data_IF_049098247244
#
_entry.id   IF_049098247244
#
_cell.length_a   1.000
_cell.length_b   1.000
_cell.length_c   1.000
_cell.angle_alpha   90.00
_cell.angle_beta   90.00
_cell.angle_gamma   90.00
#
_symmetry.space_group_name_H-M   'P 1'
#
loop_
_entity.id
_entity.type
_entity.pdbx_description
1 polymer ?
#
# COMPACT_ATOMS: atom_id res chain seq x y z
N UNK A 1 -1.82 -18.79 -14.88
CA UNK A 1 -1.60 -16.54 -15.14
C UNK A 1 -1.36 -16.50 -13.59
N UNK A 2 -1.11 -15.30 -13.91
CA UNK A 2 -0.12 -14.16 -12.97
C UNK A 2 -1.57 -12.86 -13.35
N UNK A 3 -1.51 -12.44 -11.76
CA UNK A 3 -2.56 -11.33 -11.44
C UNK A 3 -1.58 -10.65 -10.65
N UNK A 4 -1.46 -9.28 -10.86
CA UNK A 4 -1.18 -8.34 -10.06
C UNK A 4 -2.33 -7.77 -8.82
N UNK A 5 -1.90 -7.70 -7.57
CA UNK A 5 -3.01 -6.91 -6.68
C UNK A 5 -2.27 -5.73 -6.22
N UNK A 6 -2.89 -4.50 -6.30
CA UNK A 6 -2.89 -3.90 -5.84
C UNK A 6 -3.68 -3.09 -4.22
N UNK A 7 -3.37 -2.92 -3.54
CA UNK A 7 -3.83 -2.54 -2.20
C UNK A 7 -3.58 -1.43 -1.88
N UNK A 8 -4.59 -0.36 -1.12
CA UNK A 8 -4.56 0.81 -1.18
C UNK A 8 -5.76 1.28 0.03
N UNK A 9 -5.98 0.54 0.72
CA UNK A 9 -7.82 0.96 1.51
C UNK A 9 -7.67 1.85 2.48
N UNK A 10 -6.15 1.76 3.13
CA UNK A 10 -6.23 2.34 4.28
C UNK A 10 -5.20 3.39 4.45
N UNK A 11 -3.90 2.80 5.13
CA UNK A 11 -2.88 3.55 5.38
C UNK A 11 -1.10 2.77 4.67
N UNK A 12 -1.94 1.75 4.32
CA UNK A 12 -0.32 1.06 3.55
C UNK A 12 -0.74 1.11 1.90
N UNK A 13 0.22 1.02 1.01
CA UNK A 13 0.47 0.89 -0.15
C UNK A 13 1.26 -0.65 -0.46
N UNK A 14 0.49 -1.70 -1.18
CA UNK A 14 1.01 -2.57 -1.21
C UNK A 14 1.31 -3.45 -3.16
N UNK A 15 1.71 -3.83 -3.75
CA UNK A 15 1.99 -4.27 -4.73
C UNK A 15 2.05 -5.79 -4.76
N UNK A 16 1.57 -6.34 -4.95
CA UNK A 16 1.96 -8.06 -5.22
C UNK A 16 1.51 -9.06 -6.50
N UNK A 17 2.15 -10.08 -6.64
CA UNK A 17 2.24 -10.56 -7.93
C UNK A 17 1.87 -12.27 -7.68
N UNK A 18 0.46 -12.69 -8.31
CA UNK A 18 0.39 -14.03 -7.66
C UNK A 18 0.34 -14.86 -8.92
N UNK A 19 1.00 -16.49 -8.89
CA UNK A 19 0.95 -17.65 -9.90
C UNK A 19 -0.38 -18.79 -9.44
N UNK A 20 -1.72 -18.62 -9.68
CA UNK A 20 -2.57 -19.31 -8.79
C UNK A 20 -2.55 -19.25 -7.23
N UNK A 21 -2.14 -20.17 -6.62
CA UNK A 21 -2.11 -19.96 -5.35
C UNK A 21 -0.73 -19.41 -4.59
N UNK A 22 0.38 -19.55 -5.62
CA UNK A 22 1.43 -19.41 -5.31
C UNK A 22 1.86 -17.55 -5.30
N UNK A 23 2.63 -16.96 -4.06
CA UNK A 23 3.12 -15.37 -4.09
C UNK A 23 4.06 -15.88 -4.88
N UNK A 24 4.73 -14.59 -5.34
CA UNK A 24 5.68 -14.76 -6.46
C UNK A 24 6.38 -13.27 -6.13
N UNK A 25 6.15 -12.10 -5.79
CA UNK A 25 6.45 -10.84 -4.86
C UNK A 25 5.40 -10.15 -4.26
N UNK A 26 5.82 -9.52 -3.34
CA UNK A 26 4.96 -8.46 -2.43
C UNK A 26 5.75 -7.48 -1.65
N UNK A 27 5.63 -6.25 -2.28
CA UNK A 27 6.17 -4.93 -1.38
C UNK A 27 5.42 -4.18 -0.60
N UNK A 28 5.27 -3.74 0.44
CA UNK A 28 4.21 -2.78 1.10
C UNK A 28 5.55 -1.79 2.11
N UNK A 29 4.67 -0.52 1.10
CA UNK A 29 4.76 0.63 1.85
C UNK A 29 4.29 1.49 2.93
N UNK A 30 4.38 1.43 4.23
CA UNK A 30 2.91 1.33 5.53
C UNK A 30 3.83 3.25 6.12
N UNK A 31 2.36 3.67 6.19
CA UNK A 31 2.47 4.70 6.50
C UNK A 31 2.48 5.28 8.00
N UNK A 32 2.53 4.01 8.67
CA UNK A 32 2.50 4.19 10.46
C UNK A 32 3.02 5.29 10.90
N UNK A 33 4.41 5.83 10.49
CA UNK A 33 5.26 6.80 10.79
C UNK A 33 4.62 7.84 10.94
N UNK A 34 4.26 8.29 9.71
CA UNK A 34 3.33 9.22 9.00
C UNK A 34 2.24 9.49 10.29
N UNK A 35 0.98 8.72 10.14
CA UNK A 35 0.01 8.42 11.18
C UNK A 35 0.77 8.73 12.87
N UNK A 36 1.33 8.26 13.41
CA UNK A 36 1.75 8.04 14.76
C UNK A 36 1.58 9.65 15.30
N UNK A 37 2.31 10.48 14.78
CA UNK A 37 2.19 11.78 15.57
C UNK A 37 0.83 12.38 15.46
N UNK A 38 -0.56 11.99 14.68
CA UNK A 38 -1.69 12.32 15.11
C UNK A 38 -2.70 11.36 15.79
N UNK A 39 -1.84 10.43 16.07
CA UNK A 39 -3.02 9.26 16.98
C UNK A 39 -3.79 8.85 16.13
N UNK A 40 -3.55 8.37 14.33
CA UNK A 40 -4.70 7.44 14.06
C UNK A 40 -4.18 8.28 12.68
N UNK A 41 -5.09 7.44 11.58
CA UNK A 41 -5.36 7.74 10.23
C UNK A 41 -5.49 8.66 9.74
N UNK A 42 -4.62 9.94 8.83
CA UNK A 42 -5.37 10.82 8.29
C UNK A 42 -5.69 10.51 7.01
N UNK A 43 -6.87 11.04 6.79
CA UNK A 43 -8.03 10.25 5.90
C UNK A 43 -7.19 10.80 3.88
N UNK A 44 -6.66 12.02 4.39
CA UNK A 44 -6.02 13.03 3.69
C UNK A 44 -4.69 12.56 3.30
N UNK A 45 -4.00 12.57 4.10
CA UNK A 45 -2.72 12.47 3.94
C UNK A 45 -2.09 10.78 3.30
N UNK A 46 -3.12 9.56 4.01
CA UNK A 46 -3.20 8.53 3.02
C UNK A 46 -3.02 8.69 2.16
N UNK A 47 -4.50 8.94 1.48
CA UNK A 47 -4.54 8.89 -0.21
C UNK A 47 -3.38 9.82 -1.00
N UNK A 48 -2.75 11.21 -0.34
CA UNK A 48 -1.68 11.58 -1.09
C UNK A 48 -0.56 11.10 -1.14
N UNK A 49 -0.43 9.95 0.09
CA UNK A 49 0.95 8.95 0.23
C UNK A 49 0.60 7.82 -0.76
N UNK A 50 -0.60 7.32 -1.31
CA UNK A 50 -0.86 6.12 -2.17
C UNK A 50 -0.16 6.81 -3.88
N UNK A 51 -1.17 8.09 -3.70
CA UNK A 51 -0.51 8.65 -5.41
C UNK A 51 0.95 8.51 -5.45
N UNK A 52 2.03 9.13 -4.34
CA UNK A 52 3.41 9.28 -4.21
C UNK A 52 3.85 8.08 -4.57
N UNK A 53 3.81 6.70 -3.94
CA UNK A 53 4.24 5.99 -3.90
C UNK A 53 3.72 4.59 -5.08
N UNK A 54 2.45 5.28 -5.71
CA UNK A 54 2.33 4.25 -7.19
C UNK A 54 3.02 5.23 -8.07
N UNK A 55 3.18 6.38 -8.22
CA UNK A 55 3.53 7.14 -9.31
C UNK A 55 4.93 7.87 -9.65
N UNK A 56 5.96 7.53 -8.76
CA UNK A 56 7.29 7.50 -8.29
C UNK A 56 7.57 6.47 -8.42
#
# INVERSE_FOLDING_TARGET
MMVLGIETSCDETSAAVVSGRRLLSNVIASQDDVHRRFGGVVPELAGRRHLEVICE
#
